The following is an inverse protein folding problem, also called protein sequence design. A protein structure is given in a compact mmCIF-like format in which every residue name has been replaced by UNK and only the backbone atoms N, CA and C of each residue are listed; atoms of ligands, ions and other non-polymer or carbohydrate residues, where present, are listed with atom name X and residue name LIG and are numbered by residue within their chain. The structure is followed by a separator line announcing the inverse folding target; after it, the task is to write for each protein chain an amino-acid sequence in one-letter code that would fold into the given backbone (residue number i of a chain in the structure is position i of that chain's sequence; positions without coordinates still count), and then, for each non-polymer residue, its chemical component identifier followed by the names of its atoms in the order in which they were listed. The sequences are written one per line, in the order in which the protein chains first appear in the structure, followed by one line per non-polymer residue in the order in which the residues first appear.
data_IF_534505961813
#
_entry.id   IF_534505961813
#
_cell.length_a   1.000
_cell.length_b   1.000
_cell.length_c   1.000
_cell.angle_alpha   90.00
_cell.angle_beta   90.00
_cell.angle_gamma   90.00
#
_symmetry.space_group_name_H-M   'P 1'
#
loop_
_entity.id
_entity.type
_entity.pdbx_description
1 polymer ?
#
# COMPACT_ATOMS: atom_id res chain seq x y z
N UNK A 1 4.05 -3.40 -12.05
CA UNK A 1 2.36 -2.39 -11.81
C UNK A 1 2.43 -0.98 -11.93
N UNK A 2 1.23 -0.55 -12.21
CA UNK A 2 1.35 0.68 -12.86
C UNK A 2 0.87 1.69 -11.74
N UNK A 3 1.56 2.85 -12.04
CA UNK A 3 1.87 3.95 -11.05
C UNK A 3 0.66 4.70 -10.22
N UNK A 4 -0.53 4.34 -10.64
CA UNK A 4 -1.76 4.68 -10.22
C UNK A 4 -1.47 3.73 -8.98
N UNK A 5 -1.58 2.18 -9.04
CA UNK A 5 -1.59 1.55 -8.14
C UNK A 5 -0.20 1.87 -7.34
N UNK A 6 1.04 2.07 -7.33
CA UNK A 6 1.90 2.31 -6.84
C UNK A 6 1.44 3.68 -5.55
N UNK A 7 1.13 4.50 -5.96
CA UNK A 7 0.75 5.77 -5.58
C UNK A 7 0.01 5.70 -4.65
N UNK A 8 -1.15 4.74 -4.63
CA UNK A 8 -2.15 4.82 -3.59
C UNK A 8 -1.83 3.73 -2.43
N UNK A 9 -0.88 2.75 -2.87
CA UNK A 9 0.19 2.20 -1.86
C UNK A 9 0.92 2.76 -1.06
N UNK A 10 1.41 3.78 -1.25
CA UNK A 10 2.26 4.97 -0.83
C UNK A 10 1.36 6.03 -0.26
N UNK A 11 0.03 6.59 -0.40
CA UNK A 11 -0.88 6.94 0.26
C UNK A 11 -1.20 6.40 1.53
N UNK A 12 -1.45 5.04 1.10
CA UNK A 12 -2.25 3.99 1.87
C UNK A 12 -1.33 3.78 3.38
N UNK A 13 0.09 3.50 3.01
CA UNK A 13 1.35 3.91 3.90
C UNK A 13 1.36 5.09 4.47
N UNK A 14 0.88 6.50 4.41
CA UNK A 14 1.15 7.74 4.76
C UNK A 14 0.28 7.89 5.86
N UNK A 15 -1.09 7.67 5.20
CA UNK A 15 -2.31 7.34 5.70
C UNK A 15 -2.01 6.99 7.49
N UNK A 16 -1.52 5.25 7.37
CA UNK A 16 -1.26 4.34 8.29
C UNK A 16 -0.56 5.12 9.28
N UNK A 17 0.81 5.62 9.18
CA UNK A 17 1.97 7.08 9.58
C UNK A 17 1.11 7.99 10.50
N UNK A 18 -0.01 8.63 9.64
CA UNK A 18 -0.90 9.67 10.17
C UNK A 18 -1.97 8.64 11.03
N UNK A 19 -1.93 8.06 11.56
CA UNK A 19 -2.73 7.29 12.52
C UNK A 19 -4.11 6.92 12.15
N UNK A 20 -4.53 7.02 10.76
CA UNK A 20 -5.50 7.11 10.07
C UNK A 20 -5.86 5.63 9.27
N UNK A 21 -5.40 5.28 10.20
CA UNK A 21 -5.78 3.32 9.65
C UNK A 21 -6.88 2.79 8.84
N UNK A 22 -8.48 3.89 8.72
CA UNK A 22 -9.53 2.99 8.57
C UNK A 22 -9.11 3.61 7.04
N UNK A 23 -8.89 4.88 6.57
CA UNK A 23 -9.14 5.29 5.36
C UNK A 23 -7.51 4.86 4.48
N UNK A 24 -6.53 4.36 5.26
CA UNK A 24 -5.13 3.65 5.07
C UNK A 24 -5.55 2.45 4.46
N UNK A 25 -6.47 1.73 5.28
CA UNK A 25 -6.64 0.61 4.57
C UNK A 25 -7.67 0.27 3.33
N UNK A 26 -8.97 1.17 3.19
CA UNK A 26 -9.19 1.63 2.42
C UNK A 26 -8.94 1.76 0.81
N UNK A 27 -7.94 2.81 0.97
CA UNK A 27 -7.08 3.04 0.07
C UNK A 27 -6.33 2.03 -0.35
N UNK A 28 -5.75 1.21 0.10
CA UNK A 28 -4.67 0.08 0.10
C UNK A 28 -5.66 -1.23 -0.68
N UNK A 29 -7.27 -1.67 0.00
CA UNK A 29 -7.80 -2.69 -0.55
C UNK A 29 -8.47 -2.04 -2.18
N UNK A 30 -8.91 -0.91 -1.99
CA UNK A 30 -8.87 -0.66 -3.39
C UNK A 30 -8.22 -0.59 -4.61
N UNK A 31 -6.79 -0.23 -3.86
CA UNK A 31 -5.26 -0.87 -4.93
C UNK A 31 -5.04 -1.73 -5.26
N UNK A 32 -5.60 -2.72 -4.39
CA UNK A 32 -5.38 -4.40 -4.81
C UNK A 32 -6.57 -4.60 -5.54
N UNK A 33 -7.80 -4.41 -5.38
CA UNK A 33 -8.82 -4.89 -6.19
C UNK A 33 -8.85 -4.45 -7.51
N UNK A 34 -8.36 -3.08 -8.02
CA UNK A 34 -8.31 -2.60 -8.99
C UNK A 34 -6.86 -2.74 -9.98
N UNK A 35 -6.17 -3.44 -9.09
CA UNK A 35 -5.23 -4.53 -9.70
C UNK A 35 -5.16 -5.51 -10.83
N UNK A 36 -4.98 -5.84 -11.93
CA UNK A 36 -4.77 -7.00 -12.86
C UNK A 36 -4.03 -8.55 -12.32
N UNK A 37 -3.95 -9.17 -12.61
CA UNK A 37 -3.60 -10.73 -11.94
C UNK A 37 -1.87 -10.35 -12.50
N UNK A 38 -1.41 -9.80 -13.21
CA UNK A 38 -0.25 -9.68 -13.72
C UNK A 38 0.62 -8.92 -12.70
N UNK A 39 -0.54 -7.72 -12.23
CA UNK A 39 0.36 -6.64 -11.46
C UNK A 39 0.05 -7.53 -9.69
N UNK A 40 -0.32 -8.49 -9.42
CA UNK A 40 -0.31 -9.00 -7.94
C UNK A 40 0.79 -9.56 -7.52
N UNK A 41 1.81 -9.84 -8.17
CA UNK A 41 3.21 -10.21 -7.94
C UNK A 41 4.14 -8.97 -7.42
N UNK A 42 4.60 -7.87 -8.68
CA UNK A 42 4.53 -6.98 -8.49
C UNK A 42 4.43 -6.13 -6.81
N UNK A 43 2.58 -6.05 -6.51
CA UNK A 43 2.28 -5.62 -5.42
C UNK A 43 2.39 -6.42 -4.03
N UNK A 44 2.66 -7.55 -4.11
CA UNK A 44 3.09 -8.34 -3.17
C UNK A 44 4.43 -8.17 -2.75
N UNK A 45 5.51 -8.41 -3.65
CA UNK A 45 6.71 -7.82 -3.68
C UNK A 45 7.16 -6.59 -3.05
N UNK A 46 5.97 -5.05 -3.35
CA UNK A 46 6.23 -3.68 -3.25
C UNK A 46 5.78 -3.50 -1.46
N UNK A 47 4.64 -4.44 -1.54
CA UNK A 47 4.34 -4.23 0.52
C UNK A 47 5.28 -5.39 0.88
N UNK A 48 6.08 -6.23 0.39
CA UNK A 48 6.94 -6.50 1.16
C UNK A 48 8.01 -6.20 1.58
N UNK A 49 8.29 -5.39 0.70
CA UNK A 49 10.06 -4.42 0.64
C UNK A 49 9.55 -2.94 1.66
N UNK A 50 8.39 -2.85 1.59
CA UNK A 50 7.47 -1.64 2.56
C UNK A 50 6.46 -2.60 3.70
N UNK A 51 7.15 -3.18 4.33
CA UNK A 51 6.24 -3.32 5.02
C UNK A 51 6.38 -2.56 6.35
N UNK A 52 7.53 -1.56 6.51
CA UNK A 52 7.68 -1.07 7.70
C UNK A 52 7.21 0.45 7.63
N UNK A 53 6.67 0.73 6.63
CA UNK A 53 5.98 2.05 6.01
C UNK A 53 4.66 1.57 7.14
N UNK A 54 4.21 0.89 7.28
CA UNK A 54 2.86 0.59 7.89
C UNK A 54 2.96 -0.12 9.40
N UNK A 55 3.98 0.28 9.97
CA UNK A 55 4.21 0.14 11.04
C UNK A 55 5.12 1.25 11.49
N UNK A 56 4.49 1.49 12.95
CA UNK A 56 5.46 2.66 13.61
C UNK A 56 6.93 2.64 13.87
N UNK A 57 7.19 1.14 13.18
CA UNK A 57 8.82 0.86 13.15
C UNK A 57 9.82 1.83 12.94
N UNK A 58 10.04 3.19 13.31
CA UNK A 58 11.14 4.01 12.90
C UNK A 58 12.03 3.60 13.85
N UNK A 59 13.23 2.90 13.58
CA UNK A 59 14.11 2.43 14.23
C UNK A 59 14.96 3.62 14.26
#
# INVERSE_FOLDING_TARGET
MRPSIRAALERSAELTRENRLVEGLEMGESAIHAATDDEHPEIQQWLTDHADDFTDEKG
#
